data_IF_587608353026
#
_entry.id   IF_587608353026
#
_cell.length_a   1.000
_cell.length_b   1.000
_cell.length_c   1.000
_cell.angle_alpha   90.00
_cell.angle_beta   90.00
_cell.angle_gamma   90.00
#
_symmetry.space_group_name_H-M   'P 1'
#
loop_
_entity.id
_entity.type
_entity.pdbx_description
1 polymer ?
#
# COMPACT_ATOMS: atom_id res chain seq x y z
N UNK A 1 9.91 -29.88 -0.64
CA UNK A 1 8.95 -30.11 -1.48
C UNK A 1 9.33 -28.80 -2.97
N UNK A 2 9.76 -28.90 -3.71
CA UNK A 2 10.07 -27.81 -4.97
C UNK A 2 8.38 -27.26 -5.15
N UNK A 3 8.67 -25.76 -4.51
CA UNK A 3 7.38 -25.07 -4.75
C UNK A 3 6.55 -25.28 -5.81
N UNK A 4 5.14 -24.84 -5.58
CA UNK A 4 4.23 -24.32 -6.99
C UNK A 4 4.75 -23.33 -7.59
N UNK A 5 4.31 -23.40 -9.06
CA UNK A 5 4.70 -22.06 -9.78
C UNK A 5 4.09 -21.12 -9.97
N UNK A 6 4.93 -19.86 -9.39
CA UNK A 6 3.89 -18.59 -9.03
C UNK A 6 3.69 -18.21 -10.42
N UNK A 7 2.26 -18.09 -9.92
CA UNK A 7 0.51 -17.70 -11.24
C UNK A 7 1.02 -16.13 -11.33
N UNK A 8 -0.15 -15.55 -12.03
CA UNK A 8 -0.27 -14.33 -12.13
C UNK A 8 -1.21 -13.64 -11.33
N UNK A 9 -1.98 -15.09 -10.94
CA UNK A 9 -3.03 -15.16 -9.78
C UNK A 9 -2.56 -14.17 -8.44
N UNK A 10 -1.33 -15.08 -8.09
CA UNK A 10 -0.22 -14.85 -6.71
C UNK A 10 0.08 -13.98 -6.89
N UNK A 11 0.53 -12.84 -8.29
CA UNK A 11 1.01 -11.40 -8.04
C UNK A 11 -0.33 -10.67 -7.64
N UNK A 12 -1.14 -10.76 -8.14
CA UNK A 12 -2.44 -9.79 -7.85
C UNK A 12 -2.69 -10.34 -6.44
N UNK A 13 -3.16 -11.11 -5.74
CA UNK A 13 -3.42 -11.83 -4.25
C UNK A 13 -1.78 -11.06 -4.00
N UNK A 14 -0.66 -11.02 -3.89
CA UNK A 14 0.36 -10.17 -3.30
C UNK A 14 0.36 -8.57 -3.11
N UNK A 15 -0.13 -8.27 -4.53
CA UNK A 15 -0.26 -7.23 -4.85
C UNK A 15 -1.45 -6.17 -3.96
N UNK A 16 -2.41 -6.73 -3.81
CA UNK A 16 -3.97 -6.88 -2.95
C UNK A 16 -3.41 -6.44 -1.20
N UNK A 17 -2.31 -7.79 -0.43
CA UNK A 17 -1.95 -7.97 0.62
C UNK A 17 -0.91 -7.09 1.06
N UNK A 18 -0.38 -6.48 0.22
CA UNK A 18 0.72 -5.41 0.37
C UNK A 18 0.26 -3.82 -0.14
N UNK A 19 -0.76 -3.79 -0.22
CA UNK A 19 -2.24 -2.57 -0.54
C UNK A 19 -2.34 -2.40 0.90
N UNK A 20 -3.02 -3.52 1.34
CA UNK A 20 -3.68 -3.80 2.27
C UNK A 20 -3.14 -3.26 3.92
N UNK A 21 -1.91 -3.74 3.37
CA UNK A 21 -0.59 -3.81 5.04
C UNK A 21 -0.32 -2.74 4.73
N UNK A 22 -0.46 -1.66 3.47
CA UNK A 22 0.11 -0.20 4.02
C UNK A 22 -0.79 0.93 4.47
N UNK A 23 -1.59 0.77 3.85
CA UNK A 23 -2.53 1.12 4.16
C UNK A 23 -3.44 1.05 5.81
N UNK A 24 -2.75 -0.38 6.21
CA UNK A 24 -3.65 -0.43 7.49
C UNK A 24 -2.24 -0.04 8.71
N UNK A 25 -0.75 0.28 7.72
CA UNK A 25 0.47 0.89 8.69
C UNK A 25 0.31 2.17 8.97
N UNK A 26 -0.31 3.21 7.41
CA UNK A 26 -0.62 4.87 7.34
C UNK A 26 -1.41 5.28 8.89
N UNK A 27 -2.74 4.49 9.00
CA UNK A 27 -3.98 4.40 9.63
C UNK A 27 -3.15 4.20 11.18
N UNK A 28 -2.87 3.58 11.23
CA UNK A 28 -2.02 2.85 12.46
C UNK A 28 -0.62 4.02 13.35
N UNK A 29 -0.53 4.61 12.59
CA UNK A 29 0.86 5.66 12.27
C UNK A 29 0.08 7.05 12.51
N UNK A 30 -0.44 6.97 11.91
CA UNK A 30 -2.03 8.51 11.94
C UNK A 30 -2.57 8.60 13.37
N UNK A 31 -2.57 7.43 13.96
CA UNK A 31 -3.48 7.22 15.16
C UNK A 31 -2.66 7.86 16.20
N UNK A 32 -1.30 6.90 16.14
CA UNK A 32 -0.11 7.16 17.00
C UNK A 32 -0.03 9.06 17.23
N UNK A 33 0.10 9.27 15.72
CA UNK A 33 0.39 10.74 15.62
C UNK A 33 -0.24 11.54 16.64
N UNK A 34 -1.66 11.46 16.44
CA UNK A 34 -2.93 12.07 17.10
C UNK A 34 -2.59 11.89 18.49
N UNK A 35 -2.21 10.55 19.18
CA UNK A 35 -1.70 10.51 20.42
C UNK A 35 -0.86 11.38 21.10
N UNK A 36 0.25 11.47 20.23
CA UNK A 36 1.83 12.09 20.50
C UNK A 36 1.77 13.78 20.62
N UNK A 37 0.23 13.88 19.28
CA UNK A 37 0.47 15.85 19.66
C UNK A 37 1.59 16.39 19.21
N UNK A 38 1.86 17.49 19.66
CA UNK A 38 2.51 18.52 19.47
C UNK A 38 4.36 18.04 20.05
N UNK A 39 4.56 17.29 21.12
CA UNK A 39 5.27 16.60 21.53
C UNK A 39 6.24 15.33 20.50
N UNK A 40 5.31 15.18 19.21
CA UNK A 40 5.91 14.28 17.84
C UNK A 40 6.59 14.81 17.34
N UNK A 41 6.39 16.87 16.90
CA UNK A 41 7.37 17.27 15.90
C UNK A 41 8.49 17.46 16.30
N UNK A 42 8.85 17.31 17.40
CA UNK A 42 9.99 17.64 17.82
C UNK A 42 11.28 16.53 17.19
N UNK A 43 12.38 16.71 16.74
CA UNK A 43 13.37 15.67 16.21
C UNK A 43 14.37 15.23 17.02
N UNK A 44 13.84 15.91 18.52
CA UNK A 44 14.52 15.00 19.64
C UNK A 44 14.49 13.48 19.52
N UNK A 45 13.22 13.32 19.54
CA UNK A 45 13.05 11.60 19.30
C UNK A 45 12.72 11.43 17.59
N UNK A 46 13.28 9.74 17.40
CA UNK A 46 13.02 9.03 15.71
C UNK A 46 11.32 9.44 15.56
N UNK A 47 10.09 9.25 16.52
CA UNK A 47 9.12 9.54 16.21
C UNK A 47 8.09 10.03 14.95
N UNK A 48 9.05 11.06 13.96
CA UNK A 48 8.67 12.00 13.52
C UNK A 48 9.37 11.31 12.26
N UNK A 49 10.75 10.99 12.21
CA UNK A 49 11.22 9.91 11.22
C UNK A 49 10.17 9.10 10.76
N UNK A 50 10.25 8.06 11.80
CA UNK A 50 9.46 7.07 11.61
C UNK A 50 7.91 7.44 10.64
N UNK A 51 6.93 8.24 11.27
CA UNK A 51 5.79 8.60 11.00
C UNK A 51 5.80 8.88 9.28
N UNK A 52 7.26 10.03 9.06
CA UNK A 52 7.61 10.13 7.83
C UNK A 52 7.79 9.16 6.79
N UNK A 53 8.77 8.07 7.03
CA UNK A 53 8.96 7.05 6.36
C UNK A 53 7.74 6.19 5.74
N UNK A 54 6.72 6.22 6.83
CA UNK A 54 5.57 4.94 6.47
C UNK A 54 4.75 5.71 5.76
N UNK A 55 5.00 7.39 5.51
CA UNK A 55 3.99 8.27 4.75
C UNK A 55 5.05 7.64 3.18
N UNK A 56 6.48 8.00 3.14
CA UNK A 56 6.89 8.02 2.02
C UNK A 56 6.73 6.85 1.34
N UNK A 57 6.85 5.37 2.00
CA UNK A 57 6.91 4.16 2.04
C UNK A 57 5.41 3.70 0.80
N UNK A 58 4.75 4.69 1.04
CA UNK A 58 3.57 4.66 -0.14
C UNK A 58 3.52 5.29 -1.71
N UNK A 59 4.78 6.46 -1.64
CA UNK A 59 4.97 6.81 -2.96
C UNK A 59 5.77 6.37 -4.05
N UNK A 60 6.48 5.33 -4.33
CA UNK A 60 7.05 4.51 -5.43
C UNK A 60 5.64 4.40 -6.62
N UNK A 61 5.58 4.60 -8.03
CA UNK A 61 4.97 3.75 -8.65
C UNK A 61 4.41 2.63 -8.57
N UNK A 62 5.04 1.77 -9.10
CA UNK A 62 4.42 0.38 -8.71
C UNK A 62 3.35 -0.21 -7.86
N UNK A 63 3.15 0.58 -6.45
CA UNK A 63 2.53 1.03 -5.81
C UNK A 63 1.32 2.09 -5.05
N UNK A 64 0.91 2.76 -6.56
CA UNK A 64 -0.07 3.43 -6.81
C UNK A 64 -1.12 2.84 -6.31
N UNK A 65 -2.19 3.45 -5.11
CA UNK A 65 -3.32 2.24 -4.42
C UNK A 65 -4.38 2.62 -5.46
N UNK A 66 -4.18 3.37 -6.65
CA UNK A 66 -5.77 3.44 -7.25
C UNK A 66 -5.14 2.60 -8.52
N UNK A 67 -3.80 2.31 -8.73
CA UNK A 67 -3.60 1.18 -10.29
C UNK A 67 -3.80 -0.34 -9.30
N UNK A 68 -3.33 -0.26 -7.79
CA UNK A 68 -3.25 -1.86 -7.43
C UNK A 68 -5.14 -1.92 -7.61
N UNK A 69 -5.90 -1.24 -6.93
CA UNK A 69 -7.32 -1.60 -6.50
C UNK A 69 -7.92 -1.57 -8.15
N UNK A 70 -7.35 -0.95 -9.21
CA UNK A 70 -8.08 -1.14 -10.54
C UNK A 70 -8.01 -2.83 -11.12
N UNK A 71 -6.65 -3.03 -10.85
CA UNK A 71 -5.90 -4.01 -11.38
C UNK A 71 -6.53 -5.09 -10.48
N UNK A 72 -6.89 -5.30 -9.30
CA UNK A 72 -7.79 -5.91 -8.54
C UNK A 72 -8.97 -6.27 -9.19
N UNK A 73 -9.71 -5.31 -9.43
CA UNK A 73 -11.39 -5.12 -9.66
C UNK A 73 -11.49 -5.60 -10.97
N UNK A 74 -10.52 -5.50 -11.92
CA UNK A 74 -10.12 -5.77 -13.33
C UNK A 74 -10.29 -7.51 -12.90
N UNK A 75 -9.03 -7.93 -12.12
CA UNK A 75 -9.33 -9.51 -12.04
C UNK A 75 -10.42 -10.27 -11.13
N UNK A 76 -11.19 -9.80 -10.26
CA UNK A 76 -12.58 -9.83 -9.99
C UNK A 76 -13.48 -10.46 -10.45
N UNK A 77 -14.02 -8.99 -11.83
CA UNK A 77 -14.96 -9.12 -12.40
C UNK A 77 -14.39 -9.72 -13.79
N UNK A 78 -13.32 -10.48 -13.93
CA UNK A 78 -13.01 -11.35 -15.03
C UNK A 78 -12.67 -10.35 -16.37
N UNK A 79 -12.37 -8.64 -16.42
CA UNK A 79 -11.97 -7.77 -16.93
C UNK A 79 -11.00 -8.13 -17.51
N UNK A 80 -10.48 -7.93 -19.14
CA UNK A 80 -8.53 -8.04 -19.26
C UNK A 80 -7.93 -6.54 -18.74
N UNK A 81 -7.17 -7.03 -18.82
CA UNK A 81 -6.15 -5.74 -18.16
C UNK A 81 -6.39 -4.73 -19.09
N UNK A 82 -6.15 -4.99 -20.42
CA UNK A 82 -5.52 -4.14 -21.26
C UNK A 82 -7.01 -3.11 -21.54
N UNK A 83 -8.21 -3.47 -20.90
CA UNK A 83 -9.66 -2.59 -21.01
C UNK A 83 -8.92 -1.02 -20.55
N UNK A 84 -9.79 -0.23 -21.12
CA UNK A 84 -9.80 1.31 -20.67
C UNK A 84 -10.98 2.08 -20.32
N UNK A 85 -11.28 2.43 -19.14
CA UNK A 85 -10.19 3.41 -18.51
C UNK A 85 -9.76 2.64 -17.22
N UNK A 86 -8.06 3.04 -17.41
CA UNK A 86 -7.21 3.13 -16.65
C UNK A 86 -6.93 4.71 -15.82
N UNK A 87 -7.81 4.57 -14.59
CA UNK A 87 -8.23 6.42 -14.32
C UNK A 87 -7.36 6.69 -14.19
N UNK A 88 -7.41 7.83 -14.43
CA UNK A 88 -6.39 9.38 -14.31
C UNK A 88 -6.24 9.59 -13.39
#
# INVERSE_FOLDING_TARGET
QAGEPFTATDVIWLRMASLVARENAQRAVERLWSVRGAHGLYETDNFERYYRDVRMGTLPAPHAPDRVREQLGKYLFDIPENVQPRWG
#
